data_IF_129868432417
#
_entry.id   IF_129868432417
#
_cell.length_a   1.000
_cell.length_b   1.000
_cell.length_c   1.000
_cell.angle_alpha   90.00
_cell.angle_beta   90.00
_cell.angle_gamma   90.00
#
_symmetry.space_group_name_H-M   'P 1'
#
loop_
_entity.id
_entity.type
_entity.pdbx_description
1 polymer ?
#
# COMPACT_ATOMS: atom_id res chain seq x y z
N UNK A 1 -47.34 -43.63 -54.88
CA UNK A 1 -46.73 -42.20 -54.56
C UNK A 1 -45.46 -41.69 -53.74
N UNK A 2 -44.63 -42.18 -53.89
CA UNK A 2 -43.46 -40.61 -54.02
C UNK A 2 -43.02 -39.83 -52.49
N UNK A 3 -41.86 -40.26 -52.04
CA UNK A 3 -40.44 -40.15 -52.78
C UNK A 3 -39.37 -40.18 -52.05
N UNK A 4 -38.38 -41.05 -52.20
CA UNK A 4 -37.00 -41.11 -51.27
C UNK A 4 -36.23 -39.85 -51.94
N UNK A 5 -35.69 -39.18 -50.95
CA UNK A 5 -33.99 -39.05 -51.24
C UNK A 5 -33.13 -38.33 -49.88
N UNK A 6 -32.51 -39.22 -49.75
CA UNK A 6 -30.83 -39.49 -49.12
C UNK A 6 -30.28 -37.89 -50.01
N UNK A 7 -29.31 -37.50 -49.36
CA UNK A 7 -28.22 -37.06 -50.54
C UNK A 7 -26.89 -36.78 -48.92
N UNK A 8 -25.88 -37.16 -48.58
CA UNK A 8 -24.96 -37.19 -49.08
C UNK A 8 -23.91 -35.72 -48.82
N UNK A 9 -22.76 -35.64 -48.24
CA UNK A 9 -21.97 -34.63 -47.47
C UNK A 9 -21.56 -33.63 -48.72
N UNK A 10 -20.97 -32.48 -48.06
CA UNK A 10 -19.92 -31.77 -48.35
C UNK A 10 -18.67 -31.75 -47.83
N UNK A 11 -17.50 -31.95 -48.53
CA UNK A 11 -16.28 -32.07 -48.67
C UNK A 11 -15.76 -30.92 -48.72
N UNK A 12 -14.56 -30.49 -47.42
CA UNK A 12 -13.81 -29.37 -47.63
C UNK A 12 -13.57 -28.88 -48.92
N UNK A 13 -13.79 -27.74 -49.54
CA UNK A 13 -13.49 -26.97 -50.72
C UNK A 13 -12.32 -26.19 -50.39
N UNK A 14 -10.97 -27.11 -51.34
CA UNK A 14 -9.57 -26.37 -51.14
C UNK A 14 -9.59 -24.78 -51.46
N UNK A 15 -8.48 -24.20 -51.57
CA UNK A 15 -8.03 -22.78 -51.91
C UNK A 15 -6.89 -23.22 -53.01
N UNK A 16 -7.02 -24.03 -53.91
CA UNK A 16 -5.51 -24.44 -54.49
C UNK A 16 -5.44 -23.79 -55.65
N UNK A 17 -6.34 -22.17 -56.18
CA UNK A 17 -5.86 -21.25 -57.31
C UNK A 17 -5.01 -20.42 -56.87
N UNK A 18 -5.69 -19.78 -55.79
CA UNK A 18 -4.84 -18.51 -55.39
C UNK A 18 -3.25 -18.48 -55.03
N UNK A 19 -3.05 -19.86 -54.07
CA UNK A 19 -1.46 -20.07 -53.72
C UNK A 19 -0.31 -20.30 -54.58
N UNK A 20 -0.87 -20.89 -55.60
CA UNK A 20 0.28 -21.22 -56.56
C UNK A 20 0.69 -19.56 -57.35
N UNK A 21 -0.26 -19.39 -57.93
CA UNK A 21 -0.33 -17.87 -58.81
C UNK A 21 1.02 -16.33 -57.22
N UNK A 22 0.44 -16.66 -56.07
CA UNK A 22 1.53 -16.15 -55.07
C UNK A 22 2.89 -16.66 -55.24
N UNK A 23 3.05 -17.94 -55.23
CA UNK A 23 4.32 -19.01 -55.05
C UNK A 23 4.93 -18.40 -56.46
N UNK A 24 4.26 -18.41 -57.55
CA UNK A 24 5.47 -18.17 -58.71
C UNK A 24 5.78 -16.68 -58.86
N UNK A 25 4.87 -15.64 -58.04
CA UNK A 25 5.41 -14.20 -58.43
C UNK A 25 6.58 -14.10 -57.38
N UNK A 26 6.24 -14.64 -56.23
CA UNK A 26 7.73 -14.80 -55.32
C UNK A 26 8.80 -15.27 -55.53
N UNK A 27 8.75 -16.47 -55.95
CA UNK A 27 9.73 -17.26 -56.90
C UNK A 27 10.54 -15.84 -57.84
N UNK A 28 10.04 -15.63 -58.73
CA UNK A 28 10.34 -14.64 -59.90
C UNK A 28 11.22 -13.36 -58.87
N UNK A 29 10.59 -12.76 -58.09
CA UNK A 29 10.88 -12.07 -57.23
C UNK A 29 12.39 -12.05 -56.33
N UNK A 30 12.68 -13.21 -55.81
CA UNK A 30 13.78 -13.77 -55.49
C UNK A 30 14.83 -13.82 -56.04
N UNK A 31 14.36 -14.75 -57.30
CA UNK A 31 15.36 -14.61 -58.19
C UNK A 31 15.76 -13.13 -58.73
N UNK A 32 15.01 -12.76 -59.31
CA UNK A 32 15.60 -11.30 -59.09
C UNK A 32 16.17 -10.41 -58.51
N UNK A 33 16.42 -10.57 -57.35
CA UNK A 33 16.88 -10.10 -56.26
C UNK A 33 18.49 -10.92 -56.46
N UNK A 34 18.46 -12.20 -56.41
CA UNK A 34 19.61 -13.32 -56.18
C UNK A 34 21.06 -12.71 -57.84
N UNK A 35 20.25 -12.33 -58.84
CA UNK A 35 20.96 -12.02 -59.46
C UNK A 35 21.55 -10.27 -59.63
N UNK A 36 20.76 -9.69 -58.85
CA UNK A 36 21.08 -8.40 -57.95
C UNK A 36 22.25 -8.25 -56.75
N UNK A 37 22.27 -9.39 -56.17
CA UNK A 37 23.04 -9.70 -55.47
C UNK A 37 24.35 -9.77 -54.90
N UNK A 38 24.88 -10.37 -55.93
CA UNK A 38 26.39 -10.84 -56.70
C UNK A 38 26.89 -9.09 -57.27
N UNK A 39 25.84 -8.56 -57.51
CA UNK A 39 26.86 -6.62 -57.46
C UNK A 39 26.54 -5.97 -56.08
N UNK A 40 27.58 -5.96 -55.70
CA UNK A 40 27.33 -5.34 -54.95
C UNK A 40 26.90 -3.77 -54.57
N UNK A 41 25.77 -3.55 -54.40
CA UNK A 41 24.78 -2.08 -54.92
C UNK A 41 23.52 -2.45 -53.77
N UNK A 42 23.59 -2.43 -52.23
CA UNK A 42 22.74 -1.92 -50.99
C UNK A 42 23.26 -0.76 -51.00
N UNK A 43 23.97 0.03 -51.43
CA UNK A 43 24.25 1.61 -50.89
C UNK A 43 24.15 2.64 -51.59
N UNK A 44 23.83 2.33 -52.84
CA UNK A 44 23.64 3.68 -53.97
C UNK A 44 22.26 3.74 -55.04
N UNK A 45 21.12 2.87 -54.96
CA UNK A 45 20.29 2.22 -55.42
C UNK A 45 19.52 3.83 -56.26
N UNK A 46 19.08 3.90 -57.58
CA UNK A 46 18.59 5.54 -58.59
C UNK A 46 17.03 4.84 -57.93
N UNK A 47 16.33 6.30 -57.65
CA UNK A 47 14.78 6.17 -57.35
C UNK A 47 13.86 4.87 -57.86
N UNK A 48 14.23 4.38 -58.92
CA UNK A 48 13.55 2.89 -59.39
C UNK A 48 14.19 1.71 -58.28
N UNK A 49 15.23 1.87 -57.74
CA UNK A 49 15.55 0.34 -56.79
C UNK A 49 14.88 0.80 -55.30
N UNK A 50 14.51 2.25 -55.17
CA UNK A 50 13.80 2.45 -54.08
C UNK A 50 12.26 2.41 -54.38
N UNK A 51 11.38 2.48 -55.64
CA UNK A 51 10.56 2.50 -56.00
C UNK A 51 10.26 0.85 -55.89
N UNK A 52 10.89 -0.05 -55.78
CA UNK A 52 10.92 -1.48 -56.29
C UNK A 52 11.11 -2.29 -55.04
N UNK A 53 11.65 -1.52 -53.95
CA UNK A 53 11.57 -1.63 -52.64
C UNK A 53 10.51 -1.70 -51.35
N UNK A 54 9.61 -0.58 -52.10
CA UNK A 54 8.66 0.18 -51.49
C UNK A 54 7.79 -0.39 -51.78
N UNK A 55 7.48 -1.28 -53.29
CA UNK A 55 6.41 -1.85 -54.04
C UNK A 55 6.82 -3.52 -53.46
N UNK A 56 7.83 -3.93 -52.89
CA UNK A 56 8.06 -5.23 -52.42
C UNK A 56 7.72 -5.15 -50.98
N UNK A 57 7.59 -4.31 -50.13
CA UNK A 57 7.24 -4.59 -48.63
C UNK A 57 5.88 -3.70 -48.97
N UNK A 58 4.99 -3.13 -49.75
CA UNK A 58 3.93 -2.80 -50.17
C UNK A 58 3.02 -4.33 -50.64
N UNK A 59 3.55 -5.05 -51.07
CA UNK A 59 2.84 -7.06 -51.67
C UNK A 59 3.14 -7.61 -50.31
N UNK A 60 4.25 -7.59 -49.27
CA UNK A 60 4.26 -8.43 -48.37
C UNK A 60 3.26 -7.43 -47.70
N UNK A 61 2.81 -6.75 -46.78
CA UNK A 61 2.11 -5.69 -46.14
C UNK A 61 0.37 -6.42 -46.61
N UNK A 62 0.34 -6.43 -48.32
CA UNK A 62 -1.30 -6.54 -48.72
C UNK A 62 -1.13 -8.07 -48.75
N UNK A 63 -0.14 -9.17 -48.60
CA UNK A 63 -0.12 -10.68 -48.47
C UNK A 63 -0.24 -11.05 -46.44
N UNK A 64 0.28 -10.12 -46.11
CA UNK A 64 -0.32 -10.26 -44.75
C UNK A 64 -1.97 -10.05 -44.23
N UNK A 65 -2.25 -9.10 -45.23
CA UNK A 65 -3.61 -8.20 -44.79
C UNK A 65 -4.51 -8.89 -45.14
N UNK A 66 -4.38 -10.12 -46.04
CA UNK A 66 -5.56 -11.05 -47.06
C UNK A 66 -5.75 -11.70 -46.04
N UNK A 67 -5.01 -12.21 -44.95
CA UNK A 67 -5.25 -13.34 -44.40
C UNK A 67 -5.77 -13.26 -42.57
N UNK A 68 -5.95 -12.10 -42.91
CA UNK A 68 -6.91 -12.11 -41.60
C UNK A 68 -8.07 -11.74 -40.82
N UNK A 69 -9.06 -11.94 -40.80
CA UNK A 69 -10.40 -11.41 -40.84
C UNK A 69 -10.41 -9.39 -40.79
N UNK A 70 -10.94 -8.74 -41.22
CA UNK A 70 -10.74 -6.96 -40.40
C UNK A 70 -10.76 -7.35 -39.24
N UNK A 71 -9.58 -6.69 -38.50
CA UNK A 71 -9.57 -6.95 -37.00
C UNK A 71 -10.51 -5.11 -37.09
N UNK A 72 -11.22 -5.33 -36.50
CA UNK A 72 -12.14 -3.37 -36.14
C UNK A 72 -10.70 -3.21 -35.79
N UNK A 73 -10.65 -1.70 -36.28
CA UNK A 73 -9.93 -1.00 -36.28
C UNK A 73 -9.57 -0.81 -34.18
N UNK A 74 -8.84 -0.87 -33.65
CA UNK A 74 -8.44 -1.18 -31.88
C UNK A 74 -9.52 0.43 -31.38
N UNK A 75 -10.46 -0.08 -30.96
CA UNK A 75 -11.79 0.79 -30.30
C UNK A 75 -10.83 1.15 -29.28
N UNK A 76 -10.45 2.52 -29.20
CA UNK A 76 -9.90 3.14 -27.75
C UNK A 76 -10.56 2.26 -26.72
N UNK A 77 -10.24 1.92 -25.75
CA UNK A 77 -10.99 1.30 -24.72
C UNK A 77 -11.73 2.33 -24.54
N UNK A 78 -13.22 2.19 -24.51
CA UNK A 78 -14.47 3.38 -24.21
C UNK A 78 -13.99 3.24 -22.52
N UNK A 79 -13.94 4.66 -21.95
CA UNK A 79 -13.49 4.97 -20.93
C UNK A 79 -14.12 4.17 -19.58
N UNK A 80 -13.48 3.63 -19.29
CA UNK A 80 -13.92 2.37 -17.52
C UNK A 80 -15.05 3.62 -16.84
N UNK A 81 -16.39 3.62 -16.79
CA UNK A 81 -17.79 3.86 -16.08
C UNK A 81 -16.86 4.32 -14.89
N UNK A 82 -17.42 4.91 -13.90
CA UNK A 82 -17.18 5.44 -12.69
C UNK A 82 -18.42 3.89 -12.50
N UNK A 83 -17.97 3.44 -10.96
CA UNK A 83 -19.23 2.60 -10.44
C UNK A 83 -19.96 3.50 -9.62
N UNK A 84 -21.19 3.35 -9.33
CA UNK A 84 -21.86 3.94 -8.43
C UNK A 84 -21.78 2.89 -7.25
N UNK A 85 -20.78 3.55 -5.98
CA UNK A 85 -20.68 2.97 -4.81
C UNK A 85 -21.76 3.16 -3.83
N UNK A 86 -22.55 2.49 -2.86
CA UNK A 86 -23.43 2.36 -2.23
C UNK A 86 -22.78 3.82 -1.06
N UNK A 87 -23.83 4.28 -0.03
CA UNK A 87 -23.39 5.45 0.89
C UNK A 87 -22.36 4.61 2.23
N UNK A 88 -22.20 3.38 2.33
CA UNK A 88 -21.15 2.95 3.45
C UNK A 88 -20.10 2.50 2.30
N UNK A 89 -20.31 2.16 1.34
CA UNK A 89 -18.95 2.04 0.09
C UNK A 89 -17.90 3.08 0.34
N UNK A 90 -18.90 4.15 0.11
CA UNK A 90 -18.58 5.69 -0.17
C UNK A 90 -17.66 6.62 0.89
N UNK A 91 -17.75 6.47 2.02
CA UNK A 91 -17.46 6.35 3.50
C UNK A 91 -16.62 5.81 3.59
N UNK A 92 -16.56 4.60 3.29
CA UNK A 92 -15.05 3.65 3.52
C UNK A 92 -14.04 3.89 2.69
N UNK A 93 -13.71 4.29 1.15
CA UNK A 93 -13.21 4.76 0.58
C UNK A 93 -12.78 6.06 0.75
N UNK A 94 -13.17 6.93 1.64
CA UNK A 94 -12.90 8.37 2.06
C UNK A 94 -12.03 8.22 2.98
N UNK A 95 -12.14 7.11 3.99
CA UNK A 95 -11.62 6.95 5.00
C UNK A 95 -10.59 6.23 4.76
N UNK A 96 -10.54 4.91 3.96
CA UNK A 96 -8.84 4.19 3.59
C UNK A 96 -8.30 4.58 3.09
N UNK A 97 -8.59 5.61 2.13
CA UNK A 97 -7.74 6.66 0.71
C UNK A 97 -7.10 7.68 1.46
N UNK A 98 -7.96 8.43 2.77
CA UNK A 98 -7.51 9.64 3.51
C UNK A 98 -7.80 10.67 2.27
N UNK A 99 -9.52 10.25 1.83
CA UNK A 99 -9.80 11.50 1.03
C UNK A 99 -10.79 12.39 1.14
N UNK A 100 -10.23 13.53 1.77
CA UNK A 100 -10.84 15.01 2.33
C UNK A 100 -11.98 15.24 1.51
N UNK A 101 -12.81 15.84 2.41
CA UNK A 101 -13.93 16.72 1.71
C UNK A 101 -14.22 17.47 0.14
N UNK A 102 -12.99 17.99 0.42
CA UNK A 102 -12.76 18.81 -0.83
C UNK A 102 -12.08 18.36 -1.92
N UNK A 103 -12.00 16.87 -1.76
CA UNK A 103 -11.55 16.12 -2.88
C UNK A 103 -12.54 15.41 -3.27
N UNK A 104 -12.42 15.07 -4.60
CA UNK A 104 -13.20 14.31 -5.41
C UNK A 104 -12.44 12.71 -5.65
N UNK A 105 -13.36 11.62 -5.94
CA UNK A 105 -12.53 10.16 -6.71
C UNK A 105 -13.62 9.90 -7.24
N UNK A 106 -13.45 8.91 -7.90
CA UNK A 106 -14.05 8.13 -9.02
C UNK A 106 -13.36 6.38 -8.60
N UNK A 107 -14.24 5.75 -8.82
CA UNK A 107 -13.66 4.28 -9.06
C UNK A 107 -14.31 3.51 -10.35
N UNK A 108 -12.83 3.44 -11.21
CA UNK A 108 -13.78 3.15 -12.68
C UNK A 108 -13.56 1.82 -12.67
N UNK A 109 -14.71 1.39 -13.12
CA UNK A 109 -14.81 -0.48 -13.22
C UNK A 109 -13.79 -0.97 -14.56
N UNK A 110 -12.60 -1.71 -13.93
CA UNK A 110 -11.65 -2.10 -14.69
C UNK A 110 -12.12 -3.10 -15.87
N UNK A 111 -13.22 -3.69 -14.92
CA UNK A 111 -13.76 -5.44 -15.91
C UNK A 111 -14.91 -4.85 -16.57
N UNK A 112 -16.07 -4.03 -15.90
CA UNK A 112 -16.81 -3.58 -16.70
C UNK A 112 -18.21 -4.76 -16.41
N UNK A 113 -18.14 -5.13 -14.77
CA UNK A 113 -18.88 -6.00 -14.24
C UNK A 113 -20.18 -5.21 -13.92
N UNK A 114 -19.85 -4.18 -13.23
CA UNK A 114 -20.71 -3.01 -12.76
C UNK A 114 -20.57 -3.22 -10.62
N UNK A 115 -19.45 -4.58 -10.49
CA UNK A 115 -19.40 -4.49 -9.30
C UNK A 115 -17.54 -3.80 -8.65
N UNK A 116 -17.84 -3.48 -7.84
CA UNK A 116 -16.71 -3.05 -6.63
C UNK A 116 -15.71 -4.44 -6.66
N UNK A 117 -14.69 -4.45 -7.41
CA UNK A 117 -13.97 -5.46 -7.45
C UNK A 117 -12.43 -5.28 -7.41
N UNK A 118 -11.17 -6.65 -6.71
CA UNK A 118 -10.12 -5.88 -7.13
C UNK A 118 -9.26 -6.48 -8.25
N UNK A 119 -8.53 -4.99 -8.74
CA UNK A 119 -8.46 -4.14 -9.88
C UNK A 119 -9.14 -3.37 -10.66
N UNK A 120 -10.30 -2.84 -10.07
CA UNK A 120 -10.87 -1.32 -10.43
C UNK A 120 -9.78 -0.73 -10.58
N UNK A 121 -10.17 0.65 -10.66
CA UNK A 121 -9.04 1.83 -10.16
C UNK A 121 -9.75 3.10 -10.08
N UNK A 122 -9.00 3.33 -8.37
CA UNK A 122 -9.44 4.31 -7.72
C UNK A 122 -9.01 5.87 -8.21
N UNK A 123 -9.37 6.87 -8.82
CA UNK A 123 -8.60 7.85 -9.12
C UNK A 123 -9.05 8.93 -8.10
N UNK A 124 -8.18 9.91 -7.51
CA UNK A 124 -8.29 10.58 -6.61
C UNK A 124 -7.56 11.99 -7.38
N UNK A 125 -9.54 13.50 -7.35
CA UNK A 125 -9.06 14.49 -8.23
C UNK A 125 -9.68 15.73 -7.06
N UNK A 126 -8.53 17.06 -7.64
CA UNK A 126 -9.27 18.09 -6.52
C UNK A 126 -7.35 18.84 -6.46
N UNK A 127 -7.14 19.65 -5.48
CA UNK A 127 -6.10 20.53 -4.79
C UNK A 127 -6.34 22.05 -6.36
N UNK A 128 -5.60 22.88 -6.19
CA UNK A 128 -5.17 24.02 -6.76
C UNK A 128 -5.50 23.93 -8.55
N UNK A 129 -5.22 23.21 -9.05
CA UNK A 129 -4.83 22.68 -10.48
C UNK A 129 -6.76 21.97 -10.62
N UNK A 130 -7.09 21.85 -10.01
CA UNK A 130 -8.23 20.54 -10.18
C UNK A 130 -8.02 19.03 -11.12
N UNK A 131 -6.66 18.80 -11.08
CA UNK A 131 -6.41 17.19 -11.84
C UNK A 131 -6.71 16.54 -11.16
N UNK A 132 -5.87 15.19 -11.66
CA UNK A 132 -5.69 13.71 -10.91
C UNK A 132 -4.77 13.88 -9.97
N UNK A 133 -4.59 13.84 -8.56
CA UNK A 133 -3.66 13.73 -8.18
C UNK A 133 -3.01 12.09 -7.47
N UNK A 134 -3.95 11.21 -7.87
CA UNK A 134 -3.83 10.00 -7.64
C UNK A 134 -4.38 9.09 -8.61
N UNK A 135 -3.68 7.54 -8.94
CA UNK A 135 -4.31 6.44 -9.52
C UNK A 135 -4.20 5.18 -8.94
N UNK A 136 -4.56 4.53 -8.18
CA UNK A 136 -4.09 3.08 -7.51
C UNK A 136 -5.55 2.09 -8.51
N UNK A 137 -4.51 1.26 -8.32
CA UNK A 137 -5.29 -0.34 -8.67
C UNK A 137 -5.89 -0.71 -7.06
N UNK A 138 -7.15 -1.01 -7.02
CA UNK A 138 -7.83 -1.43 -5.86
C UNK A 138 -7.26 -3.22 -5.48
N UNK A 139 -7.05 -3.63 -4.22
CA UNK A 139 -5.95 -5.19 -4.16
C UNK A 139 -7.21 -5.61 -3.62
N UNK A 140 -7.41 -7.00 -3.26
CA UNK A 140 -8.93 -7.89 -2.54
C UNK A 140 -8.48 -7.71 -1.38
N UNK A 141 -7.84 -6.79 -0.63
CA UNK A 141 -8.05 -6.39 0.89
C UNK A 141 -8.56 -5.08 1.14
N UNK A 142 -8.36 -4.64 -0.16
CA UNK A 142 -8.82 -3.11 -0.63
C UNK A 142 -10.54 -3.03 -0.38
N UNK A 143 -10.74 -4.19 -1.53
CA UNK A 143 -12.14 -4.14 -1.69
C UNK A 143 -13.29 -5.18 -1.18
N UNK A 144 -12.28 -6.00 0.09
CA UNK A 144 -12.69 -6.51 1.44
C UNK A 144 -12.76 -5.47 2.15
N UNK A 145 -11.92 -4.64 2.33
CA UNK A 145 -12.08 -3.25 3.39
C UNK A 145 -13.42 -2.51 3.01
N UNK A 146 -13.22 -1.81 1.75
CA UNK A 146 -14.60 -1.11 1.55
C UNK A 146 -15.94 -1.73 1.67
N UNK A 147 -16.04 -3.29 1.61
CA UNK A 147 -17.50 -3.64 1.04
C UNK A 147 -17.86 -4.52 2.78
N UNK A 148 -17.20 -3.99 3.53
CA UNK A 148 -17.51 -4.06 5.15
C UNK A 148 -17.62 -3.14 5.75
N UNK A 149 -17.68 -2.17 4.80
CA UNK A 149 -18.02 -0.29 5.26
C UNK A 149 -16.83 0.21 6.29
N UNK A 150 -15.34 -0.09 5.50
CA UNK A 150 -13.89 0.59 5.92
C UNK A 150 -13.62 -0.10 7.34
N UNK A 151 -13.15 -0.88 6.78
CA UNK A 151 -12.06 -2.01 8.27
C UNK A 151 -11.28 -3.11 7.48
N UNK A 152 -10.13 -2.08 6.70
CA UNK A 152 -9.04 -2.95 6.49
C UNK A 152 -7.53 -2.04 6.77
N UNK A 153 -7.99 -0.97 6.96
CA UNK A 153 -6.61 -0.53 7.79
C UNK A 153 -8.25 0.07 9.37
N UNK A 154 -7.74 -0.79 10.48
CA UNK A 154 -8.53 -0.17 11.56
C UNK A 154 -8.86 1.43 11.57
N UNK A 155 -10.30 1.42 12.11
CA UNK A 155 -10.67 3.23 12.88
C UNK A 155 -9.18 3.30 13.86
N UNK A 156 -8.45 4.03 13.62
CA UNK A 156 -7.26 4.62 14.69
C UNK A 156 -8.16 4.40 15.84
N UNK A 157 -9.05 4.71 16.29
CA UNK A 157 -9.99 4.47 17.49
C UNK A 157 -9.69 2.74 17.90
N UNK A 158 -10.43 2.09 17.33
CA UNK A 158 -9.96 0.65 17.26
C UNK A 158 -8.92 -0.32 17.28
N UNK A 159 -8.41 1.03 16.84
CA UNK A 159 -6.45 0.52 16.95
C UNK A 159 -6.11 0.48 18.24
N UNK A 160 -6.13 1.72 18.61
CA UNK A 160 -6.23 2.24 20.39
C UNK A 160 -6.50 1.32 21.13
N UNK A 161 -8.00 1.22 21.18
CA UNK A 161 -8.76 0.27 22.02
C UNK A 161 -7.94 -1.02 21.94
N UNK A 162 -7.63 -1.80 21.07
CA UNK A 162 -7.60 -3.10 21.37
C UNK A 162 -5.79 -3.39 21.57
N UNK A 163 -4.92 -1.97 21.33
CA UNK A 163 -3.40 -2.63 22.13
C UNK A 163 -3.55 -1.87 22.81
N UNK A 164 -4.51 -0.91 23.62
CA UNK A 164 -4.40 -0.55 25.29
C UNK A 164 -5.07 -1.62 25.99
N UNK A 165 -5.81 -2.50 25.76
CA UNK A 165 -6.31 -3.59 26.17
C UNK A 165 -5.47 -4.71 26.19
N UNK A 166 -4.82 -4.85 25.32
CA UNK A 166 -2.90 -5.83 25.25
C UNK A 166 -2.65 -5.33 26.05
N UNK A 167 -1.94 -4.06 26.38
CA UNK A 167 -0.91 -3.56 26.98
C UNK A 167 -1.72 -4.10 28.62
N UNK A 168 -2.35 -3.49 28.91
CA UNK A 168 -3.51 -3.74 30.63
C UNK A 168 -3.58 -4.98 30.62
N UNK A 169 -3.67 -5.96 29.96
CA UNK A 169 -3.69 -7.29 30.11
C UNK A 169 -2.31 -7.83 30.20
N UNK A 170 -1.10 -7.36 29.86
CA UNK A 170 0.12 -7.71 30.41
C UNK A 170 0.76 -7.56 32.29
N UNK A 171 -0.54 -6.50 32.66
CA UNK A 171 -0.31 -6.01 33.91
C UNK A 171 1.39 -5.19 34.27
N UNK A 172 2.13 -4.59 32.84
CA UNK A 172 3.75 -4.46 33.20
C UNK A 172 3.34 -3.32 33.93
N UNK A 173 3.83 -2.90 35.27
CA UNK A 173 3.80 -2.03 36.10
C UNK A 173 5.19 -0.83 35.94
N UNK A 174 6.44 -1.44 35.90
CA UNK A 174 7.63 -1.42 35.87
C UNK A 174 8.65 -1.73 34.78
N UNK A 175 8.96 -0.82 34.29
CA UNK A 175 9.64 -0.84 32.84
C UNK A 175 10.67 0.37 32.79
N UNK A 176 11.08 0.50 31.59
CA UNK A 176 11.85 1.50 31.08
C UNK A 176 11.85 1.70 29.60
N UNK A 177 11.94 2.72 28.89
CA UNK A 177 11.60 3.02 27.29
C UNK A 177 12.59 3.82 27.17
N UNK A 178 12.67 4.17 26.09
CA UNK A 178 13.73 5.64 25.72
C UNK A 178 12.16 6.40 24.56
N UNK A 179 12.23 7.79 24.95
CA UNK A 179 11.41 8.60 24.24
C UNK A 179 12.33 9.63 22.86
N UNK A 180 11.45 9.79 22.03
CA UNK A 180 12.07 11.19 21.03
C UNK A 180 10.92 11.77 20.70
N UNK A 181 10.82 13.56 20.69
CA UNK A 181 9.95 13.91 20.03
C UNK A 181 10.62 14.27 18.98
N UNK A 182 9.43 14.41 18.11
CA UNK A 182 9.70 14.46 16.18
C UNK A 182 8.92 15.65 15.98
N UNK A 183 9.35 16.98 15.99
CA UNK A 183 9.05 18.51 16.06
C UNK A 183 9.49 19.22 15.05
N UNK A 184 8.92 20.33 14.39
CA UNK A 184 10.28 21.49 13.85
C UNK A 184 10.61 22.25 15.40
N UNK A 185 10.64 21.83 16.53
CA UNK A 185 11.22 21.68 17.82
C UNK A 185 12.86 22.39 17.79
N UNK A 186 13.43 22.88 18.28
CA UNK A 186 14.74 22.93 18.30
C UNK A 186 15.75 22.89 20.16
N UNK A 187 16.87 22.48 19.61
CA UNK A 187 17.70 22.51 20.84
C UNK A 187 17.19 20.86 21.61
N UNK A 188 17.14 21.04 23.48
CA UNK A 188 16.73 20.14 24.13
C UNK A 188 15.62 19.79 24.03
N UNK A 189 14.30 20.30 23.08
CA UNK A 189 13.18 19.47 23.15
C UNK A 189 13.08 18.51 22.36
N UNK A 190 14.05 18.36 21.55
CA UNK A 190 14.13 17.04 20.46
C UNK A 190 14.89 15.35 21.08
N UNK A 191 15.64 16.13 22.31
CA UNK A 191 16.66 15.33 22.69
C UNK A 191 16.02 13.73 23.35
N UNK A 192 16.43 12.91 23.05
CA UNK A 192 16.07 11.05 23.42
C UNK A 192 16.26 11.39 25.04
N UNK A 193 14.74 10.85 25.45
CA UNK A 193 14.79 10.76 26.83
C UNK A 193 14.47 9.54 27.02
N UNK A 194 15.50 8.80 28.55
CA UNK A 194 15.43 7.85 28.72
C UNK A 194 14.11 8.02 30.14
N UNK A 195 13.34 7.09 30.28
CA UNK A 195 11.89 7.03 31.22
C UNK A 195 11.86 6.10 32.01
N UNK A 196 12.32 5.86 32.76
CA UNK A 196 11.85 4.28 34.23
C UNK A 196 10.56 5.14 34.84
N UNK A 197 9.83 3.29 34.72
CA UNK A 197 8.26 3.66 35.19
C UNK A 197 8.49 2.89 36.31
N UNK A 198 8.08 2.56 37.35
CA UNK A 198 8.07 1.84 38.74
C UNK A 198 6.66 1.99 39.12
N UNK A 199 5.90 0.93 39.75
CA UNK A 199 4.59 1.53 39.92
C UNK A 199 3.57 1.76 38.92
N UNK A 200 3.94 1.58 38.12
CA UNK A 200 2.63 2.54 36.62
C UNK A 200 3.44 4.11 36.82
N UNK A 201 4.37 4.46 37.74
CA UNK A 201 4.40 6.32 37.44
C UNK A 201 5.71 6.14 37.13
N UNK A 202 6.12 7.45 36.07
CA UNK A 202 7.67 7.53 35.71
C UNK A 202 8.15 7.93 37.13
N UNK A 203 9.74 7.33 37.74
CA UNK A 203 10.14 7.86 38.42
C UNK A 203 11.43 7.96 38.25
N UNK A 204 12.16 8.13 37.00
CA UNK A 204 13.23 8.61 36.73
C UNK A 204 13.12 9.42 35.23
N UNK A 205 13.47 10.45 34.95
CA UNK A 205 13.62 10.53 33.58
C UNK A 205 15.27 11.55 32.97
N UNK A 206 16.10 11.14 32.39
CA UNK A 206 17.19 11.77 32.10
C UNK A 206 17.20 11.80 30.44
N UNK A 207 18.24 12.30 29.72
CA UNK A 207 18.71 12.76 28.75
C UNK A 207 19.37 11.36 28.29
N UNK A 208 18.74 10.57 27.04
CA UNK A 208 19.92 9.25 26.90
C UNK A 208 21.45 9.73 26.59
N UNK A 209 21.83 10.80 25.49
CA UNK A 209 22.82 11.33 25.28
C UNK A 209 23.69 11.31 26.68
N UNK A 210 23.39 12.71 27.70
CA UNK A 210 24.24 12.69 28.77
C UNK A 210 23.91 11.74 29.95
N UNK A 211 23.12 11.23 30.01
CA UNK A 211 22.18 10.87 31.71
C UNK A 211 22.22 11.83 32.96
N UNK A 212 21.97 13.07 32.02
CA UNK A 212 21.80 14.17 33.25
C UNK A 212 20.16 14.09 33.16
N UNK A 213 19.99 14.53 34.78
CA UNK A 213 18.42 14.82 35.05
C UNK A 213 17.63 15.33 33.99
N UNK A 214 16.44 15.62 33.63
CA UNK A 214 15.76 16.62 32.79
C UNK A 214 15.79 18.20 33.92
N UNK A 215 16.37 19.18 33.16
CA UNK A 215 16.05 20.67 33.92
C UNK A 215 14.61 21.18 34.20
N UNK A 216 14.07 21.56 35.06
CA UNK A 216 12.93 22.26 35.66
C UNK A 216 12.81 23.63 34.68
N UNK A 217 12.66 23.28 33.71
CA UNK A 217 12.24 24.42 32.99
C UNK A 217 10.94 24.34 31.77
N UNK A 218 10.34 25.49 31.57
CA UNK A 218 9.68 25.57 30.41
C UNK A 218 10.04 24.44 28.62
N UNK A 219 11.58 24.61 28.08
CA UNK A 219 11.64 24.20 27.42
C UNK A 219 11.91 22.82 27.36
N UNK A 220 12.12 22.03 28.58
CA UNK A 220 12.14 20.70 28.55
C UNK A 220 10.35 20.24 29.04
N UNK A 221 9.88 20.96 29.65
CA UNK A 221 8.34 20.82 29.91
C UNK A 221 8.19 19.52 30.61
N UNK A 222 8.82 19.24 31.67
CA UNK A 222 9.17 18.25 32.86
C UNK A 222 8.12 17.20 33.15
N UNK A 223 6.97 18.09 33.61
CA UNK A 223 5.29 17.94 34.12
C UNK A 223 5.25 17.14 32.73
N UNK A 224 4.97 17.17 31.38
CA UNK A 224 4.15 16.87 30.46
C UNK A 224 5.20 15.45 30.05
N UNK A 225 6.76 15.63 30.08
CA UNK A 225 7.59 13.96 30.30
C UNK A 225 7.04 13.03 31.43
N UNK A 226 6.96 13.58 32.73
CA UNK A 226 6.80 12.67 33.41
C UNK A 226 5.22 12.17 33.58
N UNK A 227 4.24 12.43 32.67
CA UNK A 227 2.91 12.28 32.53
C UNK A 227 2.85 11.26 30.95
N UNK A 228 4.49 10.88 30.69
CA UNK A 228 4.16 9.96 29.61
C UNK A 228 4.63 8.91 30.08
N UNK A 229 4.56 8.38 30.71
CA UNK A 229 4.21 6.58 31.00
C UNK A 229 3.21 5.88 29.81
N UNK A 230 3.00 4.59 29.97
CA UNK A 230 2.36 3.93 29.00
C UNK A 230 0.96 4.59 28.87
N UNK A 231 0.18 4.67 29.67
CA UNK A 231 -1.16 5.48 29.97
C UNK A 231 -0.86 7.10 29.12
N UNK A 232 -0.09 7.28 29.55
CA UNK A 232 -0.27 8.72 29.04
C UNK A 232 -0.09 8.90 27.23
N UNK A 233 0.89 8.08 27.00
CA UNK A 233 1.04 8.13 25.33
C UNK A 233 -0.04 7.37 25.32
N UNK A 234 -0.63 6.39 25.68
CA UNK A 234 -1.99 6.51 24.81
C UNK A 234 -3.13 7.31 24.82
N UNK A 235 -2.93 7.85 25.92
CA UNK A 235 -3.75 8.91 25.88
C UNK A 235 -3.80 10.64 24.78
N UNK A 236 -2.26 11.00 25.14
CA UNK A 236 -1.75 11.21 23.70
C UNK A 236 -2.20 11.12 22.58
N UNK A 237 -2.30 9.60 22.25
CA UNK A 237 -3.15 9.54 20.36
C UNK A 237 -4.52 9.79 20.72
N UNK A 238 -4.91 9.62 21.71
CA UNK A 238 -6.60 9.30 22.04
C UNK A 238 -7.06 10.78 22.37
N UNK A 239 -6.36 11.58 22.26
CA UNK A 239 -6.43 13.24 22.25
C UNK A 239 -6.90 13.60 21.08
N UNK A 240 -5.47 12.95 20.17
CA UNK A 240 -5.52 13.70 18.83
C UNK A 240 -6.50 12.64 18.09
N UNK A 241 -6.88 11.64 18.46
CA UNK A 241 -8.03 11.21 17.68
C UNK A 241 -9.16 11.96 18.09
N UNK A 242 -9.76 12.27 19.42
CA UNK A 242 -10.91 13.11 20.04
C UNK A 242 -10.94 14.19 19.33
N UNK A 243 -9.32 15.25 19.05
CA UNK A 243 -9.48 16.56 18.64
C UNK A 243 -9.98 16.72 17.20
N UNK A 244 -10.26 15.30 16.43
CA UNK A 244 -10.22 15.87 15.40
C UNK A 244 -9.17 15.92 14.60
N UNK A 245 -8.10 15.39 14.70
CA UNK A 245 -6.98 15.98 13.43
C UNK A 245 -6.64 14.98 12.68
N UNK A 246 -6.91 16.09 11.64
CA UNK A 246 -6.69 15.83 10.00
C UNK A 246 -6.14 14.37 10.02
N UNK A 247 -4.80 14.00 10.57
CA UNK A 247 -3.93 12.88 10.55
C UNK A 247 -3.69 12.36 11.75
N UNK A 248 -4.24 11.14 12.31
CA UNK A 248 -3.21 10.12 13.11
C UNK A 248 -2.83 9.12 12.55
N UNK A 249 -1.34 8.89 12.51
CA UNK A 249 -0.73 7.37 12.39
C UNK A 249 -0.10 7.33 13.09
N UNK A 250 -0.62 5.76 13.86
CA UNK A 250 0.21 5.07 15.14
C UNK A 250 0.89 3.47 14.44
N UNK A 251 2.10 3.49 14.79
CA UNK A 251 2.71 2.20 14.76
C UNK A 251 2.54 1.66 16.22
N UNK A 252 2.18 0.12 16.05
CA UNK A 252 2.35 -0.24 17.80
C UNK A 252 3.38 -1.68 18.02
N UNK A 253 3.58 -2.01 19.15
CA UNK A 253 4.45 -2.48 19.15
C UNK A 253 3.75 -4.36 19.22
N UNK A 254 4.27 -5.37 18.50
CA UNK A 254 3.63 -6.56 18.08
C UNK A 254 3.11 -7.06 19.24
N UNK A 255 4.28 -7.28 20.30
CA UNK A 255 4.51 -7.85 21.32
C UNK A 255 3.43 -6.95 22.37
N UNK A 256 3.86 -6.27 22.71
CA UNK A 256 3.40 -5.64 24.02
C UNK A 256 1.48 -4.21 23.85
N UNK A 257 1.92 -3.88 22.18
CA UNK A 257 0.61 -2.96 22.05
C UNK A 257 1.29 -1.87 22.58
N UNK A 258 2.01 -1.08 22.88
CA UNK A 258 2.67 -0.48 23.67
C UNK A 258 2.79 0.44 22.17
N UNK A 259 2.44 2.02 21.77
CA UNK A 259 2.70 2.61 20.55
C UNK A 259 4.54 2.84 20.59
N UNK A 260 5.01 2.88 19.07
CA UNK A 260 6.35 3.09 18.92
C UNK A 260 6.65 4.14 18.46
N UNK A 261 5.62 4.96 17.40
CA UNK A 261 5.87 6.03 16.64
C UNK A 261 3.89 6.17 16.27
N UNK A 262 3.99 8.02 16.96
CA UNK A 262 2.89 8.36 17.10
C UNK A 262 3.06 10.02 16.31
N UNK A 263 2.67 10.10 15.05
CA UNK A 263 2.22 10.96 14.40
C UNK A 263 0.88 11.96 14.48
N UNK A 264 0.94 12.92 14.36
CA UNK A 264 -0.25 13.79 15.16
C UNK A 264 -0.17 14.75 14.03
N UNK A 265 -1.13 15.27 12.99
CA UNK A 265 -0.71 16.37 12.02
C UNK A 265 -2.56 16.72 12.63
N UNK A 266 -2.88 17.94 13.25
CA UNK A 266 -4.50 18.36 13.72
C UNK A 266 -4.79 19.08 12.32
N UNK A 267 -3.91 20.07 11.25
CA UNK A 267 -4.62 20.25 10.33
C UNK A 267 -3.51 20.30 8.89
N UNK A 268 -4.13 20.15 8.08
CA UNK A 268 -3.44 19.79 6.65
C UNK A 268 -2.69 20.91 6.13
N UNK A 269 -3.46 22.28 6.71
CA UNK A 269 -3.12 24.04 5.97
C UNK A 269 -2.42 24.68 6.92
N UNK A 270 -2.07 23.94 8.45
CA UNK A 270 -0.97 24.82 8.83
C UNK A 270 0.23 23.88 8.94
N UNK A 271 1.31 24.71 8.49
CA UNK A 271 2.35 24.56 9.17
C UNK A 271 3.28 24.51 10.61
N UNK A 272 4.11 23.69 10.96
CA UNK A 272 4.69 23.26 12.32
C UNK A 272 3.52 23.16 13.60
N UNK A 273 2.29 22.66 13.48
CA UNK A 273 1.86 22.22 14.53
C UNK A 273 1.63 20.36 14.45
N UNK A 274 2.99 19.85 13.42
CA UNK A 274 2.45 18.20 13.65
C UNK A 274 3.49 17.65 14.70
N UNK A 275 3.10 16.99 15.72
CA UNK A 275 3.82 16.21 16.95
C UNK A 275 3.94 14.69 16.68
N UNK A 276 5.31 14.57 16.23
CA UNK A 276 5.52 13.25 16.53
C UNK A 276 6.13 12.67 17.49
N UNK A 277 6.19 11.40 17.99
CA UNK A 277 6.65 10.62 18.98
C UNK A 277 7.69 9.79 18.48
N UNK A 278 8.47 9.12 19.18
CA UNK A 278 9.17 7.94 18.76
C UNK A 278 9.48 7.28 20.21
N UNK A 279 9.26 6.19 19.99
CA UNK A 279 9.31 5.10 21.78
C UNK A 279 10.28 3.70 21.02
N UNK A 280 11.40 3.81 21.69
CA UNK A 280 12.12 2.89 21.33
C UNK A 280 12.93 2.10 22.99
N UNK A 281 13.84 1.08 22.51
CA UNK A 281 14.68 0.17 23.81
C UNK A 281 13.62 0.05 25.19
N UNK A 282 12.38 -0.39 24.71
CA UNK A 282 11.47 -0.95 25.52
C UNK A 282 11.64 -1.81 26.37
N UNK A 283 11.87 -2.18 27.97
CA UNK A 283 12.18 -3.48 28.68
C UNK A 283 11.28 -3.03 30.15
N UNK A 284 10.33 -4.25 30.20
CA UNK A 284 9.84 -5.00 30.77
C UNK A 284 10.76 -5.06 31.95
N UNK A 285 10.34 -4.70 33.48
CA UNK A 285 11.37 -5.23 34.20
C UNK A 285 10.76 -6.50 35.04
N UNK A 286 11.48 -7.36 35.61
CA UNK A 286 10.68 -9.25 35.80
C UNK A 286 9.79 -8.57 37.14
N UNK A 287 8.68 -8.75 36.89
CA UNK A 287 7.49 -8.46 38.36
C UNK A 287 7.66 -9.91 39.26
N UNK A 288 8.28 -9.76 39.96
CA UNK A 288 8.96 -10.86 41.43
C UNK A 288 7.49 -10.41 41.74
N UNK A 289 6.53 -11.72 41.73
CA UNK A 289 5.67 -11.98 42.21
C UNK A 289 5.72 -12.17 43.40
N UNK A 290 5.92 -12.02 44.46
CA UNK A 290 6.36 -12.70 45.94
C UNK A 290 5.15 -12.88 46.03
N UNK A 291 5.26 -14.65 45.98
CA UNK A 291 4.28 -16.19 46.40
C UNK A 291 4.42 -15.71 47.57
N UNK A 292 2.87 -15.17 48.98
CA UNK A 292 2.94 -15.30 49.71
C UNK A 292 3.13 -16.81 50.23
N UNK A 293 4.27 -16.90 50.74
CA UNK A 293 4.72 -18.43 51.55
C UNK A 293 3.86 -18.45 52.71
N UNK A 294 2.94 -19.51 52.67
CA UNK A 294 2.02 -19.79 53.93
C UNK A 294 3.39 -19.83 55.00
N UNK A 295 2.77 -19.07 55.66
CA UNK A 295 3.27 -19.53 57.80
C UNK A 295 3.36 -21.08 57.69
N UNK A 296 4.22 -21.21 57.75
CA UNK A 296 4.68 -23.32 58.44
C UNK A 296 5.40 -23.77 57.19
N UNK A 297 6.50 -23.50 56.98
CA UNK A 297 7.87 -23.71 56.99
C UNK A 297 8.83 -23.28 56.11
N UNK A 298 9.91 -23.43 56.54
CA UNK A 298 11.02 -22.95 56.05
C UNK A 298 11.45 -23.49 55.07
N UNK A 299 11.49 -23.47 53.96
CA UNK A 299 12.31 -24.27 52.59
C UNK A 299 11.58 -22.68 51.34
N UNK A 300 11.94 -21.18 51.56
CA UNK A 300 11.41 -20.46 50.24
C UNK A 300 12.86 -20.49 49.50
N UNK A 301 13.27 -21.36 48.72
CA UNK A 301 14.25 -21.05 47.29
C UNK A 301 13.21 -20.32 46.36
N UNK A 302 14.46 -19.71 45.67
CA UNK A 302 13.87 -18.40 45.04
C UNK A 302 13.85 -19.48 43.63
N UNK A 303 12.83 -19.31 43.07
CA UNK A 303 12.25 -20.18 42.24
C UNK A 303 12.91 -18.73 40.53
N UNK A 304 13.94 -19.18 40.12
CA UNK A 304 14.43 -18.27 38.57
C UNK A 304 12.97 -18.80 37.63
N UNK A 305 12.45 -17.20 37.53
CA UNK A 305 11.51 -17.40 36.34
C UNK A 305 11.95 -17.13 35.27
N UNK A 306 12.50 -18.16 34.51
CA UNK A 306 13.04 -17.31 33.26
C UNK A 306 12.19 -16.65 32.37
N UNK A 307 13.06 -15.24 31.92
CA UNK A 307 12.20 -14.78 31.03
C UNK A 307 11.12 -15.20 29.91
N UNK A 308 10.47 -14.30 29.11
CA UNK A 308 9.60 -14.96 28.57
C UNK A 308 10.38 -15.43 26.60
N UNK A 309 10.06 -16.56 26.40
CA UNK A 309 10.98 -16.79 25.49
C UNK A 309 10.70 -15.71 24.22
N UNK A 310 12.18 -15.60 23.29
CA UNK A 310 11.80 -15.03 22.13
C UNK A 310 11.96 -16.33 21.09
N UNK A 311 10.67 -16.38 20.42
CA UNK A 311 10.54 -17.36 18.92
C UNK A 311 11.24 -16.83 18.12
N UNK A 312 12.18 -17.81 17.50
CA UNK A 312 13.12 -17.95 17.04
C UNK A 312 12.42 -18.06 15.23
N UNK A 313 12.39 -16.93 15.16
CA UNK A 313 11.88 -16.81 13.80
C UNK A 313 12.91 -17.40 13.05
N UNK A 314 12.26 -19.04 12.32
CA UNK A 314 13.00 -19.72 10.65
C UNK A 314 12.45 -18.93 9.83
#
# INVERSE_FOLDING_TARGET
MTGITQNTGTKAAEPTATLTAATTALGDAVKAIQSKTNSNAFGSGTNADKEALIKLVMNMIDLISCKLPPTEPPTKPKPAQPLQLTPQQDKAVRERFNIGSAMRYEVLDSKKDGKLSAGDTLVISGGITGGEISRKKLTQQDVKAINAGGSGGSDPQQQLDANRKKWNSLDIQDYSFTLQRNCFCRGDAIRPINIEVRDGSVASATYADTGELLPDDRKTNKQSIYNLNADGVFNLVEQGIKSGADKVDVSYDKQYGLPTSIYIDQSFQMADEEMGYTISNFQPEPTFTTLACGEEGNDCLPVDVLPPQIPSTK
#
